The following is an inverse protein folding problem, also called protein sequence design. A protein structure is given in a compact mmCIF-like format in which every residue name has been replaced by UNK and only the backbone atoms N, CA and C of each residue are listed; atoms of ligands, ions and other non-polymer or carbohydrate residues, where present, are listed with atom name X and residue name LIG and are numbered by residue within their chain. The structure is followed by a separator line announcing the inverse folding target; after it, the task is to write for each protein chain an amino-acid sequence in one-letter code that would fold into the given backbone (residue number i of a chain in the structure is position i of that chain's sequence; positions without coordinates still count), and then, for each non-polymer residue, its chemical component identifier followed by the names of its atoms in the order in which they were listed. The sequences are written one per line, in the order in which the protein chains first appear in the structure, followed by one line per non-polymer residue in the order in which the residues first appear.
data_IF_181424296041
#
_entry.id   IF_181424296041
#
_cell.length_a   1.000
_cell.length_b   1.000
_cell.length_c   1.000
_cell.angle_alpha   90.00
_cell.angle_beta   90.00
_cell.angle_gamma   90.00
#
_symmetry.space_group_name_H-M   'P 1'
#
loop_
_entity.id
_entity.type
_entity.pdbx_description
1 polymer ?
#
# COMPACT_ATOMS: atom_id res chain seq x y z
N UNK A 1 34.65 -12.70 -3.11
CA UNK A 1 33.20 -12.63 -3.58
C UNK A 1 33.40 -12.61 -5.06
N UNK A 2 32.87 -13.70 -6.06
CA UNK A 2 33.30 -13.39 -7.52
C UNK A 2 32.21 -12.88 -8.07
N UNK A 3 31.92 -11.73 -9.18
CA UNK A 3 31.39 -10.68 -9.76
C UNK A 3 30.07 -11.46 -10.10
N UNK A 4 30.01 -12.64 -10.58
CA UNK A 4 28.86 -13.16 -10.82
C UNK A 4 28.09 -13.23 -9.86
N UNK A 5 28.06 -13.62 -8.55
CA UNK A 5 26.91 -14.30 -7.31
C UNK A 5 26.81 -12.43 -6.81
N UNK A 6 27.48 -11.74 -6.98
CA UNK A 6 27.19 -9.95 -6.74
C UNK A 6 26.31 -9.92 -7.65
N UNK A 7 26.35 -9.74 -9.04
CA UNK A 7 24.88 -9.85 -9.86
C UNK A 7 23.85 -10.47 -9.75
N UNK A 8 23.86 -11.86 -9.39
CA UNK A 8 22.66 -12.84 -9.08
C UNK A 8 22.17 -12.22 -7.85
N UNK A 9 22.64 -11.94 -6.79
CA UNK A 9 22.11 -11.04 -5.91
C UNK A 9 21.34 -9.98 -6.35
N UNK A 10 22.03 -9.07 -6.90
CA UNK A 10 21.32 -7.82 -6.80
C UNK A 10 19.92 -8.07 -7.56
N UNK A 11 20.09 -8.66 -8.48
CA UNK A 11 18.74 -9.75 -9.60
C UNK A 11 18.03 -9.81 -8.75
N UNK A 12 17.93 -10.53 -7.71
CA UNK A 12 17.48 -11.49 -6.83
C UNK A 12 16.69 -10.55 -5.80
N UNK A 13 17.60 -9.65 -5.64
CA UNK A 13 17.01 -8.36 -4.48
C UNK A 13 15.93 -7.69 -5.34
N UNK A 14 16.09 -7.20 -6.18
CA UNK A 14 15.59 -6.63 -7.15
C UNK A 14 14.15 -7.33 -7.38
N UNK A 15 14.21 -8.56 -7.96
CA UNK A 15 13.27 -8.91 -7.87
C UNK A 15 12.03 -9.08 -7.01
N UNK A 16 12.58 -9.00 -5.70
CA UNK A 16 12.35 -9.38 -4.56
C UNK A 16 11.65 -7.86 -3.99
N UNK A 17 12.12 -6.73 -4.15
CA UNK A 17 11.59 -5.51 -3.94
C UNK A 17 10.64 -5.35 -5.34
N UNK A 18 10.59 -5.80 -6.16
CA UNK A 18 9.89 -5.02 -7.04
C UNK A 18 8.32 -6.05 -6.08
N UNK A 19 8.15 -7.64 -6.20
CA UNK A 19 6.82 -8.01 -5.72
C UNK A 19 6.51 -7.87 -4.28
N UNK A 20 7.05 -6.89 -3.44
CA UNK A 20 7.36 -6.38 -2.32
C UNK A 20 6.31 -5.00 -2.49
N UNK A 21 6.82 -4.04 -3.35
CA UNK A 21 6.17 -3.06 -3.91
C UNK A 21 5.03 -3.08 -4.40
N UNK A 22 4.60 -4.34 -5.62
CA UNK A 22 3.29 -4.55 -5.72
C UNK A 22 2.25 -5.40 -4.93
N UNK A 23 3.10 -5.90 -3.59
CA UNK A 23 1.87 -6.35 -2.72
C UNK A 23 1.51 -5.14 -1.83
N UNK A 24 2.36 -4.05 -1.43
CA UNK A 24 1.95 -3.15 -0.82
C UNK A 24 0.99 -1.99 -1.80
N UNK A 25 1.32 -1.94 -2.97
CA UNK A 25 0.15 -1.71 -3.11
C UNK A 25 -1.06 -2.07 -3.88
N UNK A 26 -1.08 -3.66 -3.42
CA UNK A 26 -2.41 -4.43 -3.76
C UNK A 26 -2.94 -4.07 -1.64
N UNK A 27 -2.40 -4.11 -1.21
CA UNK A 27 -2.77 -3.87 0.28
C UNK A 27 -3.80 -2.40 0.47
N UNK A 28 -3.11 -1.57 -0.62
CA UNK A 28 -3.51 0.05 -0.41
C UNK A 28 -4.92 -0.32 -1.04
N UNK A 29 -4.87 -0.29 -2.37
CA UNK A 29 -6.46 -1.26 -3.14
C UNK A 29 -7.84 -2.04 -2.89
N UNK A 30 -6.85 -2.60 -1.31
CA UNK A 30 -7.87 -4.13 -0.80
C UNK A 30 -8.37 -2.96 0.66
N UNK A 31 -7.57 -2.11 0.74
CA UNK A 31 -7.87 -0.90 1.90
C UNK A 31 -9.30 -0.05 0.97
N UNK A 32 -8.86 0.13 -0.33
CA UNK A 32 -9.97 1.07 -0.65
C UNK A 32 -11.10 0.26 -1.24
N UNK A 33 -11.23 -1.01 -1.63
CA UNK A 33 -12.31 -1.69 -2.19
C UNK A 33 -13.27 -1.98 -0.47
N UNK A 34 -12.41 -2.23 0.55
CA UNK A 34 -13.07 -2.01 2.10
C UNK A 34 -13.86 -0.96 2.45
N UNK A 35 -12.90 0.30 2.21
CA UNK A 35 -13.51 1.30 3.37
C UNK A 35 -13.89 2.43 2.24
N UNK A 36 -13.89 2.11 0.53
CA UNK A 36 -14.06 3.38 -0.55
C UNK A 36 -15.66 3.81 -0.78
N UNK A 37 -16.17 2.70 0.29
CA UNK A 37 -17.68 3.63 0.29
C UNK A 37 -18.25 4.73 0.97
N UNK A 38 -16.69 5.13 1.90
CA UNK A 38 -16.63 6.11 2.65
C UNK A 38 -16.48 7.14 2.18
N UNK A 39 -16.12 7.12 0.36
CA UNK A 39 -15.67 8.43 -0.68
C UNK A 39 -16.67 8.28 -1.78
N UNK A 40 -17.68 7.36 -1.78
CA UNK A 40 -18.17 7.22 -2.72
C UNK A 40 -17.61 6.42 -3.76
N UNK A 41 -17.00 5.17 -3.57
CA UNK A 41 -16.85 4.19 -4.77
C UNK A 41 -17.58 3.17 -4.32
N UNK A 42 -17.98 2.79 -5.33
CA UNK A 42 -18.92 1.26 -5.24
C UNK A 42 -18.02 0.46 -4.52
N UNK A 43 -18.60 -0.42 -3.45
CA UNK A 43 -18.29 -1.05 -2.47
C UNK A 43 -19.03 -2.80 -2.88
N UNK A 44 -17.83 -3.35 -2.34
CA UNK A 44 -18.71 -5.08 -2.49
C UNK A 44 -19.26 -5.34 -1.82
N UNK A 45 -20.43 -5.93 -1.82
CA UNK A 45 -21.13 -6.95 -1.20
C UNK A 45 -21.06 -6.33 0.47
N UNK A 46 -21.53 -5.72 1.74
CA UNK A 46 -21.68 -5.89 3.06
C UNK A 46 -20.49 -7.33 3.62
N UNK A 47 -21.69 -8.48 2.87
CA UNK A 47 -21.47 -9.77 3.99
C UNK A 47 -19.93 -10.25 3.53
N UNK A 48 -19.29 -9.77 1.80
CA UNK A 48 -17.87 -10.21 1.70
C UNK A 48 -16.92 -9.26 2.50
N UNK A 49 -17.01 -7.93 2.60
CA UNK A 49 -16.22 -6.46 3.33
C UNK A 49 -16.36 -7.32 4.79
N UNK A 50 -17.21 -7.86 5.89
CA UNK A 50 -17.20 -8.45 6.75
C UNK A 50 -16.04 -9.34 7.04
N UNK A 51 -15.94 -10.33 6.08
CA UNK A 51 -15.45 -11.21 6.19
C UNK A 51 -13.61 -11.32 5.88
N UNK A 52 -13.81 -9.85 4.99
CA UNK A 52 -12.08 -9.41 4.64
C UNK A 52 -12.44 -8.27 5.75
N UNK A 53 -12.87 -7.90 6.67
CA UNK A 53 -12.03 -6.74 7.48
C UNK A 53 -10.93 -7.26 8.60
N UNK A 54 -11.20 -8.50 9.19
CA UNK A 54 -9.87 -9.01 9.80
C UNK A 54 -8.83 -8.88 9.24
N UNK A 55 -8.60 -8.67 7.81
CA UNK A 55 -7.17 -8.78 7.43
C UNK A 55 -6.70 -7.01 6.97
N UNK A 56 -7.89 -6.36 6.77
CA UNK A 56 -7.22 -5.37 7.14
C UNK A 56 -6.46 -4.39 8.01
N UNK A 57 -6.71 -5.02 9.54
CA UNK A 57 -5.73 -4.49 10.54
C UNK A 57 -4.76 -3.83 10.16
N UNK A 58 -3.78 -4.71 9.42
CA UNK A 58 -1.98 -4.17 10.10
C UNK A 58 -2.16 -2.73 9.36
N UNK A 59 -3.09 -2.84 7.81
CA UNK A 59 -2.92 -1.44 7.13
C UNK A 59 -3.15 -0.64 7.95
N UNK A 60 -4.37 -0.62 8.73
CA UNK A 60 -4.85 0.62 9.67
C UNK A 60 -4.20 1.28 10.18
N UNK A 61 -3.44 0.50 11.22
CA UNK A 61 -2.16 0.66 12.15
C UNK A 61 -1.35 1.60 11.36
N UNK A 62 -0.93 0.86 9.93
CA UNK A 62 0.20 1.93 9.20
C UNK A 62 -0.73 3.22 8.66
N UNK A 63 -1.80 3.21 8.41
CA UNK A 63 -2.25 4.27 8.01
C UNK A 63 -2.82 5.37 9.18
N UNK A 64 -3.40 5.20 10.54
CA UNK A 64 -2.97 5.93 12.00
C UNK A 64 -1.28 6.08 11.76
N UNK A 65 -0.78 5.59 12.00
CA UNK A 65 0.95 6.73 11.83
C UNK A 65 1.42 7.14 10.91
N UNK A 66 0.83 6.94 9.54
CA UNK A 66 0.73 8.15 8.74
C UNK A 66 0.25 9.40 9.08
N UNK A 67 -1.36 9.33 9.84
CA UNK A 67 -2.05 10.09 9.68
C UNK A 67 -1.91 10.80 11.07
N UNK A 68 -1.03 10.74 11.94
CA UNK A 68 -0.46 10.65 12.94
C UNK A 68 0.84 11.81 12.65
N UNK A 69 1.77 11.06 11.53
CA UNK A 69 3.05 11.72 11.56
C UNK A 69 3.28 12.75 10.63
N UNK A 70 2.26 12.41 9.21
CA UNK A 70 2.24 13.50 8.52
C UNK A 70 0.94 14.52 7.94
N UNK A 71 1.71 15.67 8.64
CA UNK A 71 0.85 16.97 9.03
C UNK A 71 0.45 17.71 7.57
N UNK A 72 1.13 17.08 6.42
CA UNK A 72 1.13 17.48 5.18
C UNK A 72 0.79 16.88 4.03
N UNK A 73 0.45 15.81 4.24
CA UNK A 73 0.06 14.73 2.87
C UNK A 73 -0.42 15.30 1.74
N UNK A 74 -1.53 16.21 2.16
CA UNK A 74 -1.66 17.38 0.34
C UNK A 74 -0.67 18.50 -0.09
N UNK A 75 0.02 18.66 0.68
CA UNK A 75 1.22 19.35 0.34
C UNK A 75 2.23 19.11 -0.19
N UNK A 76 2.66 17.08 0.14
CA UNK A 76 3.77 16.35 -1.08
C UNK A 76 2.83 16.23 -1.90
N UNK A 77 2.02 16.10 -1.87
CA UNK A 77 0.75 15.59 -3.24
C UNK A 77 0.63 17.00 -4.23
N UNK A 78 0.32 18.46 -3.85
CA UNK A 78 0.32 19.50 -4.24
C UNK A 78 2.22 19.50 -5.52
N UNK A 79 2.98 19.51 -4.27
CA UNK A 79 4.13 19.48 -4.87
C UNK A 79 4.38 18.69 -5.63
N UNK A 80 4.16 17.30 -5.84
CA UNK A 80 4.67 16.06 -6.90
C UNK A 80 3.32 16.23 -8.22
N UNK A 81 2.11 16.95 -8.15
CA UNK A 81 1.54 17.55 -9.29
C UNK A 81 1.74 18.95 -9.69
N UNK A 82 2.75 19.33 -9.00
CA UNK A 82 2.94 21.25 -9.40
C UNK A 82 2.01 22.05 -9.08
N UNK A 83 1.37 21.93 -8.62
CA UNK A 83 -0.20 22.73 -8.19
C UNK A 83 -0.11 23.31 -7.04
#
# INVERSE_FOLDING_TARGET
MNIFEIFKRILQTKATEYIKAEQTELEHVFALLILGSFIGLPAPPAGLIMRLLPHLGPELVLLEERAVNDDDLFGQMAGLFDI
#
